data_IF_050203133968
#
_entry.id   IF_050203133968
#
_cell.length_a   1.000
_cell.length_b   1.000
_cell.length_c   1.000
_cell.angle_alpha   90.00
_cell.angle_beta   90.00
_cell.angle_gamma   90.00
#
_symmetry.space_group_name_H-M   'P 1'
#
loop_
_entity.id
_entity.type
_entity.pdbx_description
1 polymer ?
#
# COMPACT_ATOMS: atom_id res chain seq x y z
N UNK A 1 -14.79 -0.38 -5.35
CA UNK A 1 -15.25 -1.38 -4.65
C UNK A 1 -15.57 -2.79 -4.85
N UNK A 2 -14.53 -3.35 -3.75
CA UNK A 2 -14.56 -4.76 -4.00
C UNK A 2 -16.07 -5.98 -3.20
N UNK A 3 -16.23 -7.30 -3.63
CA UNK A 3 -16.73 -8.03 -2.61
C UNK A 3 -15.26 -9.10 -2.03
N UNK A 4 -15.61 -8.63 -0.81
CA UNK A 4 -14.35 -9.08 -0.07
C UNK A 4 -14.72 -10.37 0.68
N UNK A 5 -14.56 -11.88 0.81
CA UNK A 5 -14.96 -12.86 0.88
C UNK A 5 -14.69 -13.51 2.45
N UNK A 6 -14.55 -11.68 3.31
CA UNK A 6 -13.91 -12.08 4.49
C UNK A 6 -14.89 -11.18 5.32
N UNK A 7 -15.12 -11.38 6.94
CA UNK A 7 -15.54 -10.55 7.62
C UNK A 7 -14.63 -9.98 8.47
N UNK A 8 -13.53 -10.57 8.54
CA UNK A 8 -12.03 -10.29 9.27
C UNK A 8 -11.90 -8.50 9.29
N UNK A 9 -11.90 -7.83 10.48
CA UNK A 9 -11.28 -6.66 10.03
C UNK A 9 -9.49 -6.58 9.65
N UNK A 10 -8.96 -5.90 8.52
CA UNK A 10 -7.84 -5.51 7.86
C UNK A 10 -7.08 -5.05 8.68
N UNK A 11 -5.62 -5.75 8.39
CA UNK A 11 -4.87 -4.46 9.63
C UNK A 11 -4.29 -3.14 8.46
N UNK A 12 -4.29 -1.96 8.77
CA UNK A 12 -3.65 -1.27 7.95
C UNK A 12 -1.94 -0.98 8.07
N UNK A 13 -1.70 -1.68 6.93
CA UNK A 13 -0.24 -0.75 6.68
C UNK A 13 0.47 0.19 6.11
N UNK A 14 1.39 0.91 6.80
CA UNK A 14 1.74 1.77 5.80
C UNK A 14 3.22 1.61 4.97
N UNK A 15 3.49 1.86 4.26
CA UNK A 15 4.85 1.32 3.42
C UNK A 15 5.46 2.13 3.04
N UNK A 16 6.59 3.00 2.85
CA UNK A 16 6.89 4.02 2.51
C UNK A 16 8.46 4.27 2.48
N UNK A 17 9.35 4.65 1.09
CA UNK A 17 10.66 4.84 0.84
C UNK A 17 11.06 6.24 1.29
N UNK A 18 12.33 6.95 1.30
CA UNK A 18 13.12 7.90 1.15
C UNK A 18 13.25 8.99 3.03
N UNK A 19 13.62 9.79 2.88
CA UNK A 19 14.22 10.41 4.28
C UNK A 19 12.53 10.47 5.07
N UNK A 20 12.42 9.93 6.00
CA UNK A 20 11.37 10.12 7.39
C UNK A 20 11.23 11.66 7.48
N UNK A 21 12.05 12.56 7.29
CA UNK A 21 12.07 13.81 7.67
C UNK A 21 11.66 14.74 5.97
N UNK A 22 11.02 14.30 4.81
CA UNK A 22 10.51 14.84 4.15
C UNK A 22 11.35 14.93 2.34
N UNK A 23 11.41 13.35 1.84
CA UNK A 23 11.56 13.69 0.30
C UNK A 23 10.54 13.40 -0.19
N UNK A 24 10.52 14.64 -1.22
CA UNK A 24 9.50 14.74 -1.95
C UNK A 24 9.35 13.68 -3.18
N UNK A 25 10.83 12.82 -3.38
CA UNK A 25 10.89 11.77 -4.09
C UNK A 25 10.90 10.82 -3.22
N UNK A 26 10.01 8.91 -3.91
CA UNK A 26 9.37 8.23 -2.77
C UNK A 26 8.00 7.85 -3.37
N UNK A 27 7.95 6.58 -2.93
CA UNK A 27 6.60 5.96 -2.86
C UNK A 27 6.08 6.05 -1.51
N UNK A 28 4.49 6.45 -1.48
CA UNK A 28 4.01 5.80 -0.28
C UNK A 28 2.94 4.81 -0.63
N UNK A 29 2.47 4.12 0.24
CA UNK A 29 2.11 3.11 -0.59
C UNK A 29 1.08 2.26 0.88
N UNK A 30 -0.29 2.50 0.97
CA UNK A 30 -1.26 1.71 2.00
C UNK A 30 -1.27 0.30 1.74
N UNK A 31 -1.51 -0.22 2.42
CA UNK A 31 -1.95 -1.94 2.41
C UNK A 31 -3.25 -2.58 3.47
N UNK A 32 -4.50 -2.74 3.14
CA UNK A 32 -5.19 -3.20 4.13
C UNK A 32 -5.42 -5.05 3.59
N UNK A 33 -4.98 -5.32 4.87
CA UNK A 33 -4.22 -7.17 5.01
C UNK A 33 -5.34 -7.74 5.78
N UNK A 34 -6.90 -8.63 4.92
CA UNK A 34 -7.61 -9.24 5.83
C UNK A 34 -7.04 -10.10 6.29
N UNK A 35 -6.53 -11.67 5.59
CA UNK A 35 -5.98 -12.72 5.87
C UNK A 35 -4.58 -12.60 5.07
N UNK A 36 -3.83 -13.35 5.85
CA UNK A 36 -2.07 -13.65 5.31
C UNK A 36 -1.72 -14.77 6.37
N UNK A 37 -2.17 -15.93 5.58
CA UNK A 37 -1.33 -17.49 5.62
C UNK A 37 -0.86 -17.95 4.59
N UNK A 38 -0.52 -19.19 4.76
CA UNK A 38 0.09 -20.40 3.60
C UNK A 38 -1.09 -20.57 3.14
N UNK A 39 -1.10 -20.39 1.79
CA UNK A 39 -2.83 -21.02 0.88
C UNK A 39 -3.62 -19.99 0.74
N UNK A 40 -3.57 -19.13 1.54
CA UNK A 40 -4.51 -18.03 1.54
C UNK A 40 -4.40 -16.55 2.08
N UNK A 41 -3.82 -15.49 0.78
CA UNK A 41 -4.31 -14.12 1.21
C UNK A 41 -4.85 -13.28 0.61
N UNK A 42 -5.62 -12.57 1.25
CA UNK A 42 -6.66 -11.21 0.82
C UNK A 42 -6.14 -10.28 1.45
N UNK A 43 -5.62 -9.29 0.55
CA UNK A 43 -5.27 -8.05 0.77
C UNK A 43 -5.60 -7.28 -0.51
N UNK A 44 -5.84 -5.58 0.10
CA UNK A 44 -5.67 -4.40 -0.93
C UNK A 44 -4.65 -3.27 -1.01
N UNK A 45 -3.89 -3.13 -1.82
CA UNK A 45 -3.31 -2.26 -1.82
C UNK A 45 -3.15 -0.76 -3.07
N UNK A 46 -2.70 0.21 -2.75
CA UNK A 46 -2.61 1.42 -3.34
C UNK A 46 -1.39 2.17 -3.29
N UNK A 47 -1.03 2.69 -3.93
CA UNK A 47 0.04 3.71 -3.60
C UNK A 47 0.10 5.14 -4.61
N UNK A 48 1.11 5.96 -3.99
CA UNK A 48 0.85 7.31 -4.80
C UNK A 48 2.82 7.30 -4.80
N UNK A 49 2.89 7.01 -6.14
CA UNK A 49 4.45 7.33 -6.75
C UNK A 49 4.78 8.93 -7.03
N UNK A 50 5.54 9.71 -6.61
CA UNK A 50 5.61 11.02 -7.22
C UNK A 50 6.94 10.99 -7.34
N UNK A 51 7.12 11.00 -9.18
CA UNK A 51 8.28 11.06 -10.04
C UNK A 51 8.10 12.05 -10.39
N UNK A 52 9.75 12.77 -10.86
CA UNK A 52 9.59 14.60 -11.69
C UNK A 52 8.76 13.97 -13.26
N UNK A 53 8.37 14.52 -13.69
CA UNK A 53 8.02 14.81 -15.32
C UNK A 53 9.27 14.32 -15.69
N UNK A 54 9.08 13.99 -16.98
CA UNK A 54 10.17 13.59 -17.93
C UNK A 54 10.21 14.99 -18.74
N UNK A 55 11.86 14.98 -18.95
CA UNK A 55 11.90 16.31 -19.49
C UNK A 55 11.65 16.44 -21.26
N UNK A 56 11.34 17.33 -21.66
CA UNK A 56 10.96 17.22 -22.73
C UNK A 56 11.64 17.42 -24.16
#
# INVERSE_FOLDING_TARGET
RYNIPTNKAPKLLLKGTGNLKGSSIGYKKIEFTFVEKKGENIYFSDGLHFNPSEDK
#
